data_IF_812601739177
#
_entry.id   IF_812601739177
#
_cell.length_a   1.000
_cell.length_b   1.000
_cell.length_c   1.000
_cell.angle_alpha   90.00
_cell.angle_beta   90.00
_cell.angle_gamma   90.00
#
_symmetry.space_group_name_H-M   'P 1'
#
loop_
_entity.id
_entity.type
_entity.pdbx_description
1 polymer ?
#
# COMPACT_ATOMS: atom_id res chain seq x y z
N UNK A 1 -29.60 28.01 8.29
CA UNK A 1 -28.69 29.54 8.36
C UNK A 1 -27.65 29.56 7.44
N UNK A 2 -26.23 29.81 7.97
CA UNK A 2 -25.17 29.25 7.52
C UNK A 2 -24.69 28.01 7.85
N UNK A 3 -23.78 27.06 8.02
CA UNK A 3 -23.59 25.87 8.45
C UNK A 3 -22.20 26.76 9.27
N UNK A 4 -21.68 27.49 8.98
CA UNK A 4 -20.35 28.15 10.08
C UNK A 4 -21.16 28.97 11.03
N UNK A 5 -22.14 29.93 11.14
CA UNK A 5 -23.23 30.30 11.93
C UNK A 5 -23.65 29.35 13.31
N UNK A 6 -23.87 27.84 12.45
CA UNK A 6 -24.55 26.95 13.55
C UNK A 6 -23.57 26.33 14.38
N UNK A 7 -22.45 25.97 13.24
CA UNK A 7 -21.37 25.33 14.07
C UNK A 7 -20.73 26.33 14.51
N UNK A 8 -20.61 28.08 15.20
CA UNK A 8 -20.21 28.67 16.38
C UNK A 8 -21.21 28.42 17.24
N UNK A 9 -22.93 28.55 17.40
CA UNK A 9 -23.26 28.32 18.12
C UNK A 9 -23.55 26.79 19.13
N UNK A 10 -22.99 25.71 18.22
CA UNK A 10 -23.10 24.56 18.61
C UNK A 10 -21.47 24.46 19.91
N UNK A 11 -20.45 25.03 19.25
CA UNK A 11 -19.34 25.10 20.16
C UNK A 11 -19.70 25.59 21.60
N UNK A 12 -20.57 27.29 21.17
CA UNK A 12 -20.44 27.81 22.35
C UNK A 12 -21.51 26.94 23.14
N UNK A 13 -22.49 25.91 22.84
CA UNK A 13 -23.28 25.58 23.85
C UNK A 13 -22.62 24.23 24.50
N UNK A 14 -21.79 23.41 23.61
CA UNK A 14 -20.82 22.03 24.04
C UNK A 14 -19.76 23.00 25.25
N UNK A 15 -19.67 23.87 24.89
CA UNK A 15 -18.49 24.91 26.18
C UNK A 15 -19.45 24.49 27.56
N UNK A 16 -20.71 25.24 27.03
CA UNK A 16 -21.59 25.78 28.60
C UNK A 16 -21.99 23.97 28.40
N UNK A 17 -21.79 23.14 28.37
CA UNK A 17 -22.28 21.69 28.67
C UNK A 17 -24.02 21.18 28.49
N UNK A 18 -23.89 22.29 27.85
CA UNK A 18 -25.72 22.00 27.29
C UNK A 18 -26.24 20.81 26.86
N UNK A 19 -25.59 20.09 26.14
CA UNK A 19 -25.97 18.70 25.34
C UNK A 19 -25.58 17.42 26.69
N UNK A 20 -26.53 17.03 27.18
CA UNK A 20 -26.35 16.02 28.44
C UNK A 20 -26.82 14.56 27.90
N UNK A 21 -27.10 14.30 26.85
CA UNK A 21 -27.89 13.03 26.24
C UNK A 21 -27.69 12.54 24.79
N UNK A 22 -27.45 11.98 24.46
CA UNK A 22 -27.58 11.12 23.28
C UNK A 22 -28.35 11.70 22.14
N UNK A 23 -29.82 11.98 22.72
CA UNK A 23 -30.76 12.70 22.13
C UNK A 23 -31.00 14.10 22.06
N UNK A 24 -30.19 14.52 22.61
CA UNK A 24 -29.68 16.34 22.86
C UNK A 24 -28.55 16.63 21.93
N UNK A 25 -27.40 15.87 22.01
CA UNK A 25 -26.68 15.67 20.63
C UNK A 25 -27.19 15.38 19.32
N UNK A 26 -28.01 14.37 19.14
CA UNK A 26 -28.74 14.30 17.96
C UNK A 26 -30.00 15.64 17.52
N UNK A 27 -30.55 15.93 18.12
CA UNK A 27 -31.63 16.64 17.79
C UNK A 27 -30.94 17.70 17.96
N UNK A 28 -30.21 18.31 18.74
CA UNK A 28 -29.26 19.78 18.87
C UNK A 28 -28.12 20.00 17.74
N UNK A 29 -27.59 18.71 17.92
CA UNK A 29 -25.94 18.83 17.03
C UNK A 29 -26.56 18.13 15.65
N UNK A 30 -26.26 17.04 15.43
CA UNK A 30 -26.42 15.84 14.06
C UNK A 30 -27.45 16.91 13.29
N UNK A 31 -29.10 16.57 13.86
CA UNK A 31 -29.82 16.71 12.35
C UNK A 31 -29.79 18.19 12.07
N UNK A 32 -29.47 18.82 13.33
CA UNK A 32 -29.08 20.66 12.26
C UNK A 32 -28.39 20.49 11.40
N UNK A 33 -27.37 20.04 11.92
CA UNK A 33 -25.75 20.04 11.26
C UNK A 33 -26.17 19.10 9.91
N UNK A 34 -27.11 17.86 9.51
CA UNK A 34 -27.53 17.41 8.76
C UNK A 34 -27.80 18.09 7.52
N UNK A 35 -29.24 18.80 8.04
CA UNK A 35 -30.32 20.11 7.17
C UNK A 35 -29.13 20.77 6.82
N UNK A 36 -28.48 21.60 7.52
CA UNK A 36 -27.26 22.57 6.74
C UNK A 36 -25.95 22.00 5.73
N UNK A 37 -26.22 20.84 5.73
CA UNK A 37 -25.28 19.80 4.72
C UNK A 37 -26.15 19.53 3.60
N UNK A 38 -27.62 19.67 3.40
CA UNK A 38 -28.24 19.66 2.51
C UNK A 38 -29.16 18.37 2.30
N UNK A 39 -29.20 17.40 3.69
CA UNK A 39 -29.66 16.34 4.19
C UNK A 39 -31.14 16.44 4.04
N UNK A 40 -32.07 15.91 3.43
CA UNK A 40 -33.70 15.82 3.58
C UNK A 40 -33.55 15.16 5.29
N UNK A 41 -33.74 15.75 6.40
CA UNK A 41 -33.97 15.32 7.69
C UNK A 41 -34.91 14.80 7.78
N UNK A 42 -36.34 15.76 7.46
CA UNK A 42 -37.70 15.23 7.53
C UNK A 42 -38.04 13.61 6.57
N UNK A 43 -36.88 13.57 5.73
CA UNK A 43 -37.48 12.47 4.53
C UNK A 43 -36.33 10.99 5.00
N UNK A 44 -37.48 10.18 6.18
CA UNK A 44 -36.97 9.09 6.64
C UNK A 44 -36.00 7.88 5.45
N UNK A 45 -36.69 8.21 4.31
CA UNK A 45 -35.99 7.39 3.43
C UNK A 45 -34.90 7.75 3.04
N UNK A 46 -34.18 8.45 3.24
CA UNK A 46 -33.07 9.42 3.49
C UNK A 46 -32.40 9.79 4.44
N UNK A 47 -33.01 9.93 5.43
CA UNK A 47 -32.48 10.46 6.97
C UNK A 47 -33.00 9.44 7.85
N UNK A 48 -32.36 8.12 7.82
CA UNK A 48 -33.42 7.05 8.72
C UNK A 48 -33.03 7.13 10.56
N UNK A 49 -34.08 7.18 11.23
CA UNK A 49 -33.49 7.54 12.70
C UNK A 49 -33.68 5.43 12.87
N UNK A 50 -32.87 5.11 13.45
CA UNK A 50 -33.11 3.91 14.78
C UNK A 50 -32.96 2.43 13.44
N UNK A 51 -32.23 2.66 12.12
CA UNK A 51 -32.48 2.07 11.28
C UNK A 51 -31.76 0.70 12.08
N UNK A 52 -32.49 -0.33 11.37
CA UNK A 52 -32.42 -1.48 11.82
C UNK A 52 -31.87 -2.55 10.06
N UNK A 53 -31.17 -3.15 10.39
CA UNK A 53 -30.62 -4.31 9.02
C UNK A 53 -30.48 -5.69 10.04
N UNK A 54 -31.34 -6.85 9.96
CA UNK A 54 -31.08 -7.95 10.56
C UNK A 54 -31.76 -7.93 12.19
N UNK A 55 -30.86 -7.83 12.86
CA UNK A 55 -30.96 -8.25 14.42
C UNK A 55 -30.20 -7.08 14.66
N UNK A 56 -29.60 -6.24 14.00
CA UNK A 56 -29.05 -5.00 14.73
C UNK A 56 -29.33 -3.73 14.63
N UNK A 57 -29.67 -2.63 15.30
CA UNK A 57 -30.08 -1.20 15.22
C UNK A 57 -28.34 -0.10 15.24
N UNK A 58 -28.60 0.64 14.26
CA UNK A 58 -28.07 2.01 14.24
C UNK A 58 -28.63 3.10 14.53
N UNK A 59 -27.93 4.10 15.04
CA UNK A 59 -28.73 5.47 15.36
C UNK A 59 -29.49 6.16 14.37
N UNK A 60 -28.52 6.18 13.13
CA UNK A 60 -28.63 7.04 11.94
C UNK A 60 -28.11 5.80 10.68
N UNK A 61 -29.19 6.24 9.46
CA UNK A 61 -28.28 6.16 8.17
C UNK A 61 -28.69 7.04 7.35
N UNK A 62 -27.88 7.18 6.69
CA UNK A 62 -28.01 8.17 5.67
C UNK A 62 -28.05 7.49 4.42
N UNK A 63 -29.00 7.22 3.71
CA UNK A 63 -29.86 6.86 2.87
C UNK A 63 -29.25 7.32 1.26
N UNK A 64 -28.34 6.92 0.56
CA UNK A 64 -28.30 7.05 -0.92
C UNK A 64 -28.01 6.28 -2.28
N UNK A 65 -28.76 6.10 -2.91
CA UNK A 65 -30.19 6.28 -3.20
C UNK A 65 -31.42 6.18 -1.61
N UNK A 66 -32.36 6.20 -2.26
CA UNK A 66 -33.55 6.28 -0.91
C UNK A 66 -33.52 4.62 -0.41
N UNK A 67 -33.62 4.18 0.91
CA UNK A 67 -33.56 3.00 1.11
C UNK A 67 -32.22 2.44 1.11
N UNK A 68 -31.16 2.92 0.77
CA UNK A 68 -29.99 2.33 0.62
C UNK A 68 -28.72 2.95 1.42
N UNK A 69 -28.37 2.48 2.54
CA UNK A 69 -27.38 2.90 3.01
C UNK A 69 -26.45 3.25 2.21
N UNK A 70 -25.39 4.72 2.61
CA UNK A 70 -24.45 5.37 2.26
C UNK A 70 -23.58 5.54 3.56
N UNK A 71 -23.99 5.97 4.66
CA UNK A 71 -23.63 6.14 6.27
C UNK A 71 -23.88 5.92 7.07
N UNK A 72 -23.42 4.91 7.84
CA UNK A 72 -24.03 4.83 9.45
C UNK A 72 -23.35 5.47 9.99
N UNK A 73 -24.78 6.42 11.35
CA UNK A 73 -23.83 7.08 12.14
C UNK A 73 -24.44 6.83 13.27
N UNK A 74 -23.26 6.44 14.23
CA UNK A 74 -23.83 6.16 16.28
C UNK A 74 -23.34 7.30 16.76
N UNK A 75 -23.82 7.70 17.79
CA UNK A 75 -24.32 8.68 18.71
C UNK A 75 -24.16 8.55 19.86
N UNK A 76 -23.08 9.03 20.60
CA UNK A 76 -22.81 8.62 21.99
C UNK A 76 -23.22 10.02 22.84
N UNK A 77 -23.08 10.17 24.12
CA UNK A 77 -22.93 11.39 25.24
C UNK A 77 -21.57 11.60 25.15
N UNK A 78 -21.48 13.47 25.24
CA UNK A 78 -20.41 13.84 25.27
C UNK A 78 -19.36 13.64 26.41
N UNK A 79 -18.19 13.33 25.46
CA UNK A 79 -17.13 12.90 26.45
C UNK A 79 -16.88 11.45 26.28
N UNK A 80 -17.71 10.60 25.41
CA UNK A 80 -17.59 9.25 25.93
C UNK A 80 -17.76 8.71 23.98
N UNK A 81 -17.15 9.47 23.04
CA UNK A 81 -16.56 8.95 21.65
C UNK A 81 -15.71 7.85 21.72
N UNK A 82 -14.79 7.26 23.13
CA UNK A 82 -13.23 7.12 22.66
C UNK A 82 -13.50 5.70 23.57
N UNK A 83 -13.52 4.99 21.95
CA UNK A 83 -13.90 3.76 22.88
C UNK A 83 -14.34 2.87 21.37
N UNK A 84 -14.57 2.03 20.72
CA UNK A 84 -14.21 1.51 19.61
C UNK A 84 -16.01 1.02 19.73
N UNK A 85 -16.97 1.62 19.23
CA UNK A 85 -18.01 1.01 18.62
C UNK A 85 -17.84 -0.30 17.75
N UNK A 86 -17.15 -1.09 18.05
CA UNK A 86 -16.63 -1.96 16.82
C UNK A 86 -17.82 -3.12 16.51
N UNK A 87 -19.10 -2.94 17.04
CA UNK A 87 -20.16 -3.19 16.51
C UNK A 87 -20.79 -2.62 15.42
N UNK A 88 -20.83 -0.97 15.70
CA UNK A 88 -21.12 -0.35 14.40
C UNK A 88 -20.42 -0.60 12.75
N UNK A 89 -18.82 -0.61 13.47
CA UNK A 89 -18.01 -0.61 12.47
C UNK A 89 -17.92 -2.21 11.56
N UNK A 90 -18.00 -3.83 12.49
CA UNK A 90 -18.39 -4.68 11.69
C UNK A 90 -19.78 -4.74 10.98
N UNK A 91 -20.60 -4.39 11.72
CA UNK A 91 -21.79 -4.01 11.50
C UNK A 91 -21.70 -3.33 9.56
N UNK A 92 -21.42 -2.01 9.28
CA UNK A 92 -20.80 -1.02 7.92
C UNK A 92 -19.91 -2.59 7.48
N UNK A 93 -18.97 -2.92 8.01
CA UNK A 93 -18.52 -4.21 6.92
C UNK A 93 -19.53 -4.73 6.30
N UNK A 94 -19.65 -5.80 7.19
CA UNK A 94 -20.67 -6.89 6.78
C UNK A 94 -22.12 -6.42 6.34
N UNK A 95 -22.63 -5.04 6.25
CA UNK A 95 -23.84 -4.87 5.42
C UNK A 95 -23.34 -4.22 4.03
N UNK A 96 -21.79 -4.12 3.95
CA UNK A 96 -21.18 -3.28 2.68
C UNK A 96 -21.51 -1.49 2.66
N UNK A 97 -22.06 -0.56 3.77
CA UNK A 97 -21.75 0.42 3.82
C UNK A 97 -19.99 1.01 3.58
N UNK A 98 -20.24 1.83 2.98
CA UNK A 98 -18.35 2.42 2.69
C UNK A 98 -17.85 3.73 3.78
N UNK A 99 -18.65 3.94 4.56
CA UNK A 99 -18.50 4.88 5.78
C UNK A 99 -19.11 4.86 7.02
N UNK A 100 -18.60 4.85 8.25
CA UNK A 100 -18.82 4.99 9.44
C UNK A 100 -18.87 6.13 10.53
N UNK A 101 -19.52 6.65 11.34
CA UNK A 101 -19.45 7.71 11.63
C UNK A 101 -19.97 7.54 13.38
N UNK A 102 -18.83 8.48 14.06
CA UNK A 102 -19.44 7.74 15.45
C UNK A 102 -18.60 9.11 15.81
N UNK A 103 -19.61 9.40 16.83
CA UNK A 103 -19.56 10.92 17.18
C UNK A 103 -20.97 11.52 18.17
N UNK A 104 -20.28 12.34 19.35
CA UNK A 104 -20.97 12.86 20.03
C UNK A 104 -21.30 13.78 20.56
N UNK A 105 -21.07 14.38 19.75
CA UNK A 105 -21.32 15.93 19.02
C UNK A 105 -19.98 17.03 19.25
N UNK A 106 -19.55 16.47 20.08
CA UNK A 106 -17.73 17.37 20.73
C UNK A 106 -16.76 16.46 19.17
N UNK A 107 -16.64 15.47 19.24
CA UNK A 107 -15.56 14.36 18.21
C UNK A 107 -16.64 13.97 17.36
N UNK A 108 -16.05 14.08 16.13
CA UNK A 108 -16.46 13.61 14.87
C UNK A 108 -15.05 12.39 14.39
N UNK A 109 -15.47 11.32 14.50
CA UNK A 109 -14.69 9.98 14.11
C UNK A 109 -15.35 9.68 12.55
N UNK A 110 -14.26 9.53 11.46
CA UNK A 110 -14.85 9.00 10.07
C UNK A 110 -13.96 7.81 9.68
N UNK A 111 -14.97 7.23 9.51
CA UNK A 111 -13.89 5.25 9.51
C UNK A 111 -14.42 4.75 8.16
N UNK A 112 -13.81 4.07 7.46
CA UNK A 112 -14.07 2.99 6.01
C UNK A 112 -13.67 1.79 6.01
N UNK A 113 -15.00 1.71 6.66
CA UNK A 113 -15.12 -0.06 6.85
C UNK A 113 -14.29 -1.36 6.12
N UNK A 114 -14.65 -0.74 4.82
CA UNK A 114 -14.18 -1.66 4.25
C UNK A 114 -12.73 -1.76 3.82
N UNK A 115 -11.84 -0.69 3.86
CA UNK A 115 -10.07 -0.34 4.03
C UNK A 115 -9.26 -1.41 4.63
N UNK A 116 -8.45 -1.71 4.34
CA UNK A 116 -7.62 -2.65 4.84
C UNK A 116 -6.71 -1.69 6.25
N UNK A 117 -6.64 -2.84 7.57
CA UNK A 117 -5.62 -2.33 8.31
C UNK A 117 -6.82 -2.90 9.93
N UNK A 118 -5.90 -2.73 10.92
CA UNK A 118 -6.46 -2.38 12.46
C UNK A 118 -7.69 -1.63 11.99
N UNK A 119 -8.65 -1.14 13.26
CA UNK A 119 -10.10 -0.70 13.59
C UNK A 119 -9.79 0.79 13.75
N UNK A 120 -8.47 1.41 14.52
CA UNK A 120 -8.27 2.49 14.69
C UNK A 120 -7.22 3.15 14.00
N UNK A 121 -6.41 2.03 12.81
CA UNK A 121 -5.81 2.60 11.52
C UNK A 121 -6.99 2.81 10.32
N UNK A 122 -8.09 2.56 10.10
CA UNK A 122 -9.36 2.83 9.37
C UNK A 122 -10.03 4.50 9.49
N UNK A 123 -9.46 4.59 10.55
CA UNK A 123 -9.80 6.31 10.45
C UNK A 123 -9.52 6.67 10.05
N UNK A 124 -10.06 7.94 8.94
CA UNK A 124 -9.39 8.81 8.24
C UNK A 124 -9.58 9.81 8.54
N UNK A 125 -9.99 10.80 9.94
CA UNK A 125 -10.16 11.56 10.16
C UNK A 125 -11.13 11.76 11.55
N UNK A 126 -10.35 12.83 12.48
CA UNK A 126 -10.98 13.02 14.28
C UNK A 126 -11.20 14.33 13.60
N UNK A 127 -12.13 15.37 14.11
CA UNK A 127 -13.30 16.48 14.39
C UNK A 127 -12.84 16.73 15.93
N UNK A 128 -12.45 17.33 16.46
CA UNK A 128 -12.56 17.62 17.64
C UNK A 128 -13.01 19.51 17.33
N UNK A 129 -14.90 19.95 18.04
CA UNK A 129 -14.94 20.81 17.90
C UNK A 129 -14.70 21.98 18.77
N UNK A 130 -14.09 21.68 19.55
CA UNK A 130 -13.36 22.50 20.57
C UNK A 130 -12.02 22.92 20.47
N UNK A 131 -11.07 21.92 19.89
CA UNK A 131 -9.95 22.19 19.16
C UNK A 131 -9.65 22.78 17.98
N UNK A 132 -10.89 22.47 17.33
CA UNK A 132 -10.80 23.13 15.97
C UNK A 132 -11.23 24.67 15.49
N UNK A 133 -10.63 25.06 14.21
CA UNK A 133 -11.28 26.28 13.98
C UNK A 133 -12.32 25.52 12.90
N UNK A 134 -13.81 26.87 13.22
CA UNK A 134 -15.20 26.64 12.59
C UNK A 134 -14.71 26.11 11.00
N UNK A 135 -13.89 27.10 10.48
CA UNK A 135 -13.67 26.85 8.73
C UNK A 135 -13.01 25.89 8.59
N UNK A 136 -12.46 25.35 9.32
CA UNK A 136 -11.40 23.54 9.24
C UNK A 136 -12.50 22.86 10.02
N UNK A 137 -13.82 22.82 10.26
CA UNK A 137 -14.73 21.99 10.72
C UNK A 137 -15.49 21.36 9.93
N UNK A 138 -16.12 23.10 9.29
CA UNK A 138 -17.20 23.52 7.84
C UNK A 138 -16.37 22.52 6.65
N UNK A 139 -15.05 23.08 6.68
CA UNK A 139 -14.32 22.06 5.18
C UNK A 139 -14.47 20.36 5.57
N UNK A 140 -13.99 19.86 6.66
CA UNK A 140 -14.40 18.68 6.71
C UNK A 140 -15.45 18.21 6.80
N UNK A 141 -16.74 18.71 7.38
CA UNK A 141 -18.01 18.45 7.58
C UNK A 141 -19.00 18.41 6.20
N UNK A 142 -18.61 19.30 4.98
CA UNK A 142 -18.74 19.47 3.64
C UNK A 142 -18.04 18.41 3.03
N UNK A 143 -16.61 18.12 2.81
CA UNK A 143 -15.74 16.81 2.20
C UNK A 143 -16.44 16.25 2.27
N UNK A 144 -16.87 15.61 3.34
CA UNK A 144 -16.91 13.96 3.85
C UNK A 144 -19.28 13.79 4.03
N UNK A 145 -19.51 14.29 4.49
CA UNK A 145 -21.13 14.41 5.00
C UNK A 145 -22.14 15.55 3.96
N UNK A 146 -21.65 16.20 3.38
CA UNK A 146 -22.49 17.29 2.16
C UNK A 146 -23.50 16.29 1.21
N UNK A 147 -24.73 16.39 1.39
CA UNK A 147 -25.46 15.50 0.93
C UNK A 147 -25.51 14.78 -0.93
N UNK A 148 -24.70 16.00 -1.66
CA UNK A 148 -24.56 16.11 -3.33
C UNK A 148 -23.19 15.36 -3.07
N UNK A 149 -22.08 15.49 -2.26
CA UNK A 149 -21.24 15.11 -2.76
C UNK A 149 -21.14 13.41 -2.20
N UNK A 150 -22.55 13.22 -1.32
CA UNK A 150 -22.12 11.69 -0.62
C UNK A 150 -23.14 11.21 -1.72
N UNK A 151 -23.92 12.00 -2.47
CA UNK A 151 -24.49 11.16 -4.04
C UNK A 151 -24.10 11.06 -5.26
N UNK A 152 -23.16 11.88 -5.23
CA UNK A 152 -22.24 11.83 -6.52
C UNK A 152 -20.79 10.84 -6.47
N UNK A 153 -20.80 10.41 -4.91
CA UNK A 153 -19.91 9.41 -4.57
C UNK A 153 -18.24 10.16 -4.38
N UNK A 154 -18.02 11.40 -4.57
CA UNK A 154 -17.68 12.85 -4.17
C UNK A 154 -16.62 12.27 -2.57
N UNK A 155 -17.39 12.30 -2.08
CA UNK A 155 -17.34 12.13 -0.71
C UNK A 155 -16.44 10.79 -0.01
N UNK A 156 -17.02 9.72 -0.69
CA UNK A 156 -16.10 8.64 -0.52
C UNK A 156 -14.85 8.59 -1.07
N UNK A 157 -14.66 8.85 -2.42
CA UNK A 157 -13.82 9.21 -2.91
C UNK A 157 -12.73 10.21 -2.36
N UNK A 158 -13.14 11.31 -1.83
CA UNK A 158 -12.08 12.03 -0.88
C UNK A 158 -11.92 11.20 0.70
N UNK A 159 -12.66 10.58 1.21
CA UNK A 159 -12.45 9.56 2.28
C UNK A 159 -10.92 8.55 1.87
N UNK A 160 -11.66 8.01 0.72
CA UNK A 160 -10.20 7.37 0.51
C UNK A 160 -9.01 7.82 0.21
N UNK A 161 -8.82 8.67 -0.42
CA UNK A 161 -7.53 9.32 -0.89
C UNK A 161 -7.03 10.20 0.25
N UNK A 162 -7.78 10.39 1.37
CA UNK A 162 -7.30 10.80 2.47
C UNK A 162 -6.97 9.84 3.49
N UNK A 163 -7.03 8.63 3.53
CA UNK A 163 -6.77 7.11 3.83
C UNK A 163 -5.59 6.48 3.45
N UNK A 164 -5.64 6.91 2.03
CA UNK A 164 -4.37 6.34 1.59
C UNK A 164 -3.02 7.03 2.29
N UNK A 165 -3.30 8.38 1.37
CA UNK A 165 -2.50 9.39 2.35
C UNK A 165 -1.97 8.89 3.76
N UNK A 166 -2.70 9.06 4.72
CA UNK A 166 -2.58 8.24 6.35
C UNK A 166 -1.68 7.42 6.23
N UNK A 167 -2.63 6.37 5.54
CA UNK A 167 -1.88 4.54 5.25
C UNK A 167 -0.93 3.99 4.60
N UNK A 168 -0.13 5.48 3.58
CA UNK A 168 0.93 4.92 2.90
C UNK A 168 2.13 4.55 3.62
N UNK A 169 2.26 5.95 4.93
CA UNK A 169 3.42 5.56 5.75
C UNK A 169 3.45 4.85 6.79
N UNK A 170 2.35 4.08 6.81
CA UNK A 170 1.74 2.74 7.43
C UNK A 170 2.37 1.64 6.70
N UNK A 171 2.23 2.05 5.54
CA UNK A 171 2.25 0.61 4.73
C UNK A 171 3.68 0.24 4.55
N UNK A 172 4.25 1.39 4.09
CA UNK A 172 5.67 1.82 3.66
C UNK A 172 6.48 1.06 4.75
N UNK A 173 6.51 1.52 6.19
CA UNK A 173 6.86 1.01 6.95
C UNK A 173 6.83 -0.59 7.48
N UNK A 174 5.59 -1.23 7.14
CA UNK A 174 5.23 -2.66 7.70
C UNK A 174 6.12 -3.32 6.20
N UNK A 175 6.00 -2.83 5.47
CA UNK A 175 6.93 -3.43 4.27
C UNK A 175 8.31 -3.42 4.42
N UNK A 176 8.89 -2.34 4.10
CA UNK A 176 10.29 -2.22 5.06
C UNK A 176 11.31 -3.12 5.39
N UNK A 177 11.06 -3.91 6.06
CA UNK A 177 11.66 -5.11 6.82
C UNK A 177 11.57 -5.90 5.73
N UNK A 178 10.31 -7.00 5.51
CA UNK A 178 10.40 -7.36 4.24
C UNK A 178 11.27 -7.41 2.90
N UNK A 179 10.63 -6.21 2.28
CA UNK A 179 12.13 -5.57 1.61
C UNK A 179 13.48 -5.58 1.57
N UNK A 180 13.86 -5.38 2.87
CA UNK A 180 14.99 -5.78 2.75
C UNK A 180 15.64 -7.18 3.17
N UNK A 181 15.00 -8.29 3.54
CA UNK A 181 14.73 -9.61 3.62
C UNK A 181 14.77 -9.79 1.97
N UNK A 182 14.46 -9.42 1.05
CA UNK A 182 14.17 -9.88 -0.09
C UNK A 182 15.48 -9.52 -0.57
N UNK A 183 15.64 -7.93 -0.53
CA UNK A 183 17.03 -7.48 -0.95
C UNK A 183 18.43 -8.49 -1.04
N UNK A 184 18.36 -8.80 0.55
CA UNK A 184 19.40 -9.55 0.52
C UNK A 184 19.31 -10.96 0.38
N UNK A 185 18.38 -11.70 0.41
CA UNK A 185 18.13 -13.08 -0.23
C UNK A 185 18.40 -12.79 -1.56
N UNK A 186 18.14 -11.77 -2.48
CA UNK A 186 18.04 -11.74 -3.92
C UNK A 186 19.29 -11.75 -4.22
N UNK A 187 20.30 -10.81 -3.34
CA UNK A 187 21.57 -10.45 -3.44
C UNK A 187 21.71 -9.17 -4.30
N UNK A 188 21.04 -7.98 -4.49
CA UNK A 188 21.27 -7.38 -5.27
C UNK A 188 22.18 -6.99 -5.68
N UNK A 189 22.77 -6.50 -6.62
CA UNK A 189 24.00 -5.97 -6.95
C UNK A 189 23.95 -4.42 -6.48
N UNK A 190 23.52 -3.77 -6.55
CA UNK A 190 23.81 -2.45 -5.95
C UNK A 190 24.33 -2.55 -4.69
N UNK A 191 23.33 -3.61 -3.74
CA UNK A 191 23.84 -3.16 -2.41
C UNK A 191 25.06 -4.10 -2.04
N UNK A 192 25.71 -5.34 -2.68
CA UNK A 192 26.80 -5.88 -2.81
C UNK A 192 28.07 -4.47 -3.68
N UNK A 193 27.84 -3.93 -4.72
CA UNK A 193 28.68 -3.01 -4.94
C UNK A 193 28.80 -1.89 -3.97
N UNK A 194 27.47 -1.28 -3.60
CA UNK A 194 27.81 -0.51 -2.17
C UNK A 194 28.84 -1.18 -1.03
N UNK A 195 28.51 -2.22 -0.72
CA UNK A 195 29.28 -2.84 0.44
C UNK A 195 30.77 -2.63 0.05
N UNK A 196 31.00 -3.55 -1.08
CA UNK A 196 32.23 -3.71 -1.29
C UNK A 196 33.18 -2.61 -1.58
N UNK A 197 32.40 -1.39 -2.54
CA UNK A 197 33.43 -0.14 -2.09
C UNK A 197 33.30 0.45 -0.47
N UNK A 198 32.13 0.33 0.21
CA UNK A 198 32.58 0.57 2.04
C UNK A 198 33.37 -0.48 2.69
N UNK A 199 33.72 -1.66 2.04
CA UNK A 199 34.94 -2.20 2.66
C UNK A 199 36.02 -1.35 1.98
N UNK A 200 36.65 -1.58 0.83
CA UNK A 200 37.42 -0.58 0.37
C UNK A 200 37.62 0.79 0.72
N UNK A 201 36.70 1.40 1.57
CA UNK A 201 37.04 3.11 1.84
C UNK A 201 37.58 2.20 3.43
N UNK A 202 37.42 1.39 3.86
CA UNK A 202 37.89 1.15 5.34
C UNK A 202 39.09 0.67 5.57
N UNK A 203 39.35 -0.29 4.41
CA UNK A 203 40.61 -1.15 4.20
C UNK A 203 41.43 -0.90 3.28
N UNK A 204 41.49 -0.37 2.40
CA UNK A 204 41.76 -0.35 1.02
C UNK A 204 41.85 -1.24 0.49
N UNK A 205 41.10 -2.07 0.33
CA UNK A 205 41.04 -3.68 -0.18
C UNK A 205 39.40 -3.98 -0.64
N UNK A 206 39.90 -4.03 -2.20
CA UNK A 206 37.86 -4.06 -2.60
C UNK A 206 37.55 -5.45 -2.19
N UNK A 207 36.61 -6.21 -1.43
CA UNK A 207 36.54 -7.39 -1.36
C UNK A 207 35.69 -7.38 -2.71
N UNK A 208 35.33 -9.14 -2.95
CA UNK A 208 35.06 -9.78 -4.15
C UNK A 208 33.12 -9.57 -3.94
N UNK A 209 32.71 -9.88 -4.96
CA UNK A 209 31.18 -9.61 -4.73
C UNK A 209 30.53 -11.05 -4.02
N UNK A 210 30.91 -11.85 -4.24
CA UNK A 210 30.77 -12.96 -3.92
C UNK A 210 31.03 -13.47 -2.31
N UNK A 211 32.35 -13.16 -1.69
CA UNK A 211 32.39 -13.00 -0.82
C UNK A 211 31.25 -11.69 -0.13
N UNK A 212 31.25 -10.92 -0.82
CA UNK A 212 29.68 -9.72 -0.03
C UNK A 212 28.43 -10.33 0.50
N UNK A 213 28.32 -11.51 -0.66
CA UNK A 213 26.89 -12.16 -1.13
C UNK A 213 26.95 -13.30 0.03
N UNK A 214 28.31 -13.75 0.44
CA UNK A 214 28.19 -14.80 1.54
C UNK A 214 27.70 -14.37 2.63
N UNK A 215 28.39 -12.99 3.42
CA UNK A 215 28.45 -12.35 4.63
C UNK A 215 26.89 -11.75 4.40
N UNK A 216 26.18 -11.50 3.37
CA UNK A 216 24.83 -11.13 3.49
C UNK A 216 23.76 -12.09 3.62
N UNK A 217 24.31 -13.45 3.14
CA UNK A 217 23.37 -14.83 2.94
C UNK A 217 23.77 -14.98 4.26
N UNK A 218 24.49 -15.56 5.46
CA UNK A 218 25.06 -15.48 6.66
C UNK A 218 23.94 -14.56 7.87
N UNK A 219 24.27 -13.50 7.21
CA UNK A 219 23.28 -12.75 8.19
C UNK A 219 21.65 -12.65 8.30
N UNK A 220 20.99 -13.01 7.20
CA UNK A 220 19.82 -13.87 7.01
C UNK A 220 19.48 -14.73 7.82
N UNK A 221 20.58 -15.94 7.58
CA UNK A 221 20.14 -17.19 8.23
C UNK A 221 20.81 -16.99 9.84
N UNK A 222 21.42 -16.18 10.49
CA UNK A 222 21.66 -15.85 11.50
C UNK A 222 20.22 -15.15 12.52
N UNK A 223 19.68 -13.86 11.55
CA UNK A 223 17.99 -13.53 11.83
C UNK A 223 16.93 -14.54 12.12
N UNK A 224 17.52 -15.67 11.17
CA UNK A 224 16.03 -16.46 11.16
C UNK A 224 15.78 -17.17 12.86
N UNK A 225 17.54 -17.83 13.16
CA UNK A 225 17.63 -18.81 14.30
C UNK A 225 17.50 -17.56 15.72
N UNK A 226 17.66 -16.94 15.83
CA UNK A 226 17.55 -15.95 16.75
C UNK A 226 15.98 -15.95 17.57
N UNK A 227 16.02 -16.32 18.72
CA UNK A 227 14.53 -16.17 19.39
C UNK A 227 14.37 -14.52 20.24
N UNK A 228 12.72 -14.30 19.67
CA UNK A 228 12.67 -13.43 20.34
C UNK A 228 12.52 -12.79 21.82
N UNK A 229 13.22 -11.72 22.05
CA UNK A 229 13.61 -11.13 23.17
C UNK A 229 12.71 -10.63 23.84
N UNK A 230 11.50 -11.70 24.78
CA UNK A 230 10.62 -10.72 25.27
C UNK A 230 11.17 -9.25 26.28
N UNK A 231 10.90 -8.44 25.64
CA UNK A 231 11.33 -6.91 26.04
C UNK A 231 10.67 -6.94 28.07
N UNK A 232 11.64 -6.79 28.50
CA UNK A 232 10.95 -6.61 30.15
C UNK A 232 10.41 -5.57 30.39
N UNK A 233 9.18 -5.88 31.06
CA UNK A 233 7.96 -4.61 31.64
C UNK A 233 6.89 -5.37 32.26
N UNK A 234 7.27 -5.19 33.98
CA UNK A 234 6.10 -5.26 34.31
C UNK A 234 5.77 -6.54 35.00
N UNK A 235 5.65 -6.81 36.19
CA UNK A 235 5.05 -8.04 36.96
C UNK A 235 3.20 -7.22 37.12
N UNK A 236 2.40 -8.20 36.75
CA UNK A 236 1.38 -8.61 37.65
C UNK A 236 0.87 -9.42 37.80
N UNK A 237 0.68 -10.21 38.80
CA UNK A 237 -0.27 -11.76 39.08
C UNK A 237 -1.63 -11.27 39.30
N UNK A 238 -1.71 -12.32 38.49
CA UNK A 238 -3.46 -13.00 39.02
C UNK A 238 -3.87 -14.20 38.07
N UNK A 239 -3.91 -14.85 39.03
CA UNK A 239 -4.32 -16.83 38.09
C UNK A 239 -5.86 -16.39 38.59
N UNK A 240 -5.69 -17.35 37.54
CA UNK A 240 -7.33 -18.19 37.04
C UNK A 240 -7.21 -19.06 35.74
N UNK A 241 -6.76 -20.44 35.76
CA UNK A 241 -7.46 -21.42 34.91
C UNK A 241 -8.95 -21.85 34.66
N UNK A 242 -9.48 -22.32 33.23
CA UNK A 242 -10.12 -23.57 33.52
C UNK A 242 -10.19 -23.19 31.89
N UNK A 243 -10.32 -24.72 31.50
CA UNK A 243 -10.46 -25.49 29.96
C UNK A 243 -11.47 -25.35 28.98
N UNK A 244 -11.18 -25.31 27.93
CA UNK A 244 -11.70 -26.87 27.24
C UNK A 244 -10.96 -26.44 25.59
N UNK A 245 -10.97 -27.73 25.03
CA UNK A 245 -10.04 -28.19 23.81
C UNK A 245 -11.19 -28.38 22.20
N UNK A 246 -11.04 -28.61 21.48
CA UNK A 246 -10.35 -28.48 20.30
C UNK A 246 -11.12 -28.21 18.85
N UNK A 247 -11.10 -27.57 18.21
CA UNK A 247 -11.57 -27.73 16.68
C UNK A 247 -12.34 -27.06 15.76
N UNK A 248 -11.76 -26.23 14.75
CA UNK A 248 -12.64 -26.35 13.24
C UNK A 248 -11.70 -25.49 12.59
N UNK A 249 -11.72 -26.03 10.82
CA UNK A 249 -10.94 -25.98 10.55
C UNK A 249 -11.37 -24.42 10.11
N UNK A 250 -10.67 -23.39 9.28
CA UNK A 250 -10.71 -22.45 8.44
C UNK A 250 -10.23 -22.51 7.16
N UNK A 251 -10.80 -22.60 6.05
CA UNK A 251 -10.34 -22.24 4.69
C UNK A 251 -9.07 -21.74 4.18
N UNK A 252 -8.48 -22.18 3.50
CA UNK A 252 -7.44 -21.66 3.09
C UNK A 252 -7.14 -20.14 2.30
N UNK A 253 -5.85 -19.38 2.49
CA UNK A 253 -5.30 -18.58 1.78
C UNK A 253 -5.85 -17.87 0.63
N UNK A 254 -6.58 -16.94 0.80
CA UNK A 254 -6.49 -15.97 -0.55
C UNK A 254 -5.62 -15.03 -0.82
N UNK A 255 -4.58 -15.83 -1.99
CA UNK A 255 -3.49 -15.36 -2.37
C UNK A 255 -3.59 -13.42 -2.42
N UNK A 256 -2.37 -12.36 -2.49
CA UNK A 256 -2.51 -10.48 -2.70
C UNK A 256 -2.94 -11.16 -3.81
N UNK A 257 -3.44 -10.76 -4.95
CA UNK A 257 -3.49 -10.04 -6.26
C UNK A 257 -2.27 -8.83 -6.48
N UNK A 258 -1.76 -9.30 -7.56
CA UNK A 258 -0.38 -8.63 -7.93
C UNK A 258 -0.70 -7.34 -8.75
N UNK A 259 -0.37 -6.35 -8.03
CA UNK A 259 -0.49 -4.89 -8.37
C UNK A 259 -0.18 -4.77 -10.17
N UNK A 260 -0.96 -4.28 -10.75
CA UNK A 260 -1.21 -4.07 -12.26
C UNK A 260 0.46 -3.15 -12.55
N UNK A 261 1.07 -3.70 -13.06
CA UNK A 261 2.61 -2.91 -13.15
C UNK A 261 2.05 -2.46 -14.52
N UNK A 262 1.99 -1.07 -14.55
CA UNK A 262 1.87 -0.34 -15.81
C UNK A 262 3.27 -0.93 -16.96
N UNK A 263 2.72 -1.42 -18.29
CA UNK A 263 3.52 -1.69 -19.54
C UNK A 263 4.13 -0.65 -19.64
N UNK A 264 5.62 -1.38 -19.98
CA UNK A 264 6.85 -0.48 -20.55
C UNK A 264 6.51 -0.31 -22.22
N UNK A 265 6.71 1.17 -22.55
CA UNK A 265 6.28 1.26 -24.10
C UNK A 265 7.77 0.92 -24.74
N UNK A 266 8.37 0.38 -25.96
CA UNK A 266 9.56 0.38 -26.61
C UNK A 266 9.36 0.36 -27.80
N UNK A 267 10.36 0.99 -28.96
CA UNK A 267 10.42 0.81 -30.40
C UNK A 267 11.73 -0.12 -30.70
N UNK A 268 11.19 -1.02 -31.74
CA UNK A 268 12.42 -2.01 -32.47
C UNK A 268 11.66 -1.41 -34.15
N UNK A 269 13.22 -0.95 -35.03
CA UNK A 269 12.86 -0.70 -36.29
C UNK A 269 10.99 -0.75 -37.14
N UNK A 270 10.68 0.54 -35.95
CA UNK A 270 9.30 1.01 -36.70
C UNK A 270 8.01 0.57 -35.41
N UNK A 271 7.94 -0.58 -35.16
CA UNK A 271 7.49 -1.70 -34.24
C UNK A 271 7.58 -1.36 -32.82
N UNK A 272 5.93 -0.74 -32.37
CA UNK A 272 6.23 -0.16 -31.11
C UNK A 272 5.60 -1.76 -30.10
N UNK A 273 6.27 -1.59 -29.40
CA UNK A 273 6.13 -3.39 -28.21
C UNK A 273 6.28 -2.47 -27.03
N UNK A 274 5.17 -3.46 -26.22
CA UNK A 274 5.07 -3.15 -25.15
C UNK A 274 5.20 -4.41 -24.23
N UNK A 275 5.99 -4.10 -22.95
CA UNK A 275 6.44 -5.44 -21.80
C UNK A 275 5.95 -5.01 -19.87
N UNK A 276 5.93 -6.32 -19.74
CA UNK A 276 5.30 -6.34 -18.24
C UNK A 276 6.04 -5.63 -17.27
N UNK A 277 7.88 -5.64 -17.78
CA UNK A 277 8.77 -6.02 -16.68
C UNK A 277 9.98 -5.17 -17.66
N UNK A 278 10.81 -4.27 -17.11
CA UNK A 278 12.19 -4.54 -17.64
C UNK A 278 12.95 -5.35 -18.02
N UNK A 279 12.88 -6.87 -16.81
CA UNK A 279 13.38 -7.61 -16.96
C UNK A 279 13.04 -8.28 -19.12
N UNK A 280 11.47 -8.06 -19.35
CA UNK A 280 10.91 -8.85 -20.35
C UNK A 280 11.65 -7.82 -21.66
N UNK A 281 11.96 -6.59 -21.06
CA UNK A 281 12.24 -5.30 -22.59
C UNK A 281 13.78 -5.76 -22.79
N UNK A 282 14.51 -6.49 -21.60
CA UNK A 282 15.88 -6.79 -21.82
C UNK A 282 16.13 -8.17 -22.92
N UNK A 283 15.11 -8.97 -21.91
CA UNK A 283 15.25 -10.15 -22.84
C UNK A 283 14.88 -10.35 -24.44
N UNK A 284 13.40 -9.60 -24.82
CA UNK A 284 13.04 -9.45 -25.70
C UNK A 284 13.82 -8.55 -26.99
N UNK A 285 14.48 -7.43 -26.61
CA UNK A 285 15.49 -6.59 -27.04
C UNK A 285 16.69 -7.41 -27.68
N UNK A 286 17.40 -8.84 -26.97
CA UNK A 286 18.61 -9.23 -26.98
C UNK A 286 17.93 -10.50 -27.89
N UNK A 287 16.84 -11.21 -28.06
CA UNK A 287 16.24 -12.20 -28.56
C UNK A 287 16.26 -11.60 -29.83
N UNK A 288 15.46 -10.22 -30.39
CA UNK A 288 15.35 -9.44 -31.68
C UNK A 288 16.66 -9.05 -32.42
N UNK A 289 17.51 -8.46 -31.31
CA UNK A 289 18.80 -8.23 -31.68
C UNK A 289 19.69 -9.48 -32.68
N UNK A 290 19.49 -10.89 -31.22
CA UNK A 290 20.38 -12.05 -31.98
C UNK A 290 19.31 -12.45 -33.88
N UNK A 291 18.57 -12.51 -33.51
CA UNK A 291 17.31 -12.71 -35.09
C UNK A 291 17.60 -11.67 -35.91
N UNK A 292 18.05 -10.73 -36.03
CA UNK A 292 18.74 -9.23 -36.65
C UNK A 292 20.18 -9.85 -37.39
N UNK A 293 21.26 -10.31 -36.58
CA UNK A 293 22.45 -9.56 -36.39
C UNK A 293 23.03 -11.17 -35.75
N UNK A 294 23.29 -11.89 -36.44
CA UNK A 294 24.15 -13.50 -35.83
C UNK A 294 25.47 -12.74 -35.27
N UNK A 295 26.07 -11.87 -35.18
CA UNK A 295 27.01 -11.68 -34.60
C UNK A 295 27.46 -10.99 -33.47
N UNK A 296 25.73 -10.21 -32.90
CA UNK A 296 25.68 -9.19 -31.99
C UNK A 296 25.95 -9.71 -30.40
N UNK A 297 25.31 -11.26 -30.25
CA UNK A 297 25.59 -11.66 -29.01
C UNK A 297 27.28 -11.87 -28.89
N UNK A 298 28.25 -12.16 -30.14
CA UNK A 298 29.55 -12.46 -29.81
C UNK A 298 30.16 -11.34 -29.51
N UNK A 299 30.05 -9.73 -30.38
CA UNK A 299 30.08 -8.36 -29.94
C UNK A 299 29.62 -8.50 -28.59
N UNK A 300 28.70 -8.28 -28.23
CA UNK A 300 28.29 -8.16 -26.70
C UNK A 300 28.98 -9.31 -25.73
N UNK A 301 29.30 -10.43 -25.96
CA UNK A 301 30.19 -11.61 -24.98
C UNK A 301 31.62 -10.90 -24.90
N UNK A 302 32.03 -10.85 -25.80
CA UNK A 302 33.30 -9.96 -25.72
C UNK A 302 33.47 -8.54 -25.24
N UNK A 303 32.66 -7.47 -25.20
CA UNK A 303 33.09 -6.37 -24.05
C UNK A 303 33.07 -7.07 -22.69
N UNK A 304 33.85 -6.12 -21.86
CA UNK A 304 34.00 -6.20 -20.27
C UNK A 304 32.23 -6.14 -19.57
N UNK A 305 32.37 -7.14 -19.31
CA UNK A 305 30.56 -7.34 -18.86
C UNK A 305 30.73 -6.67 -17.15
N UNK A 306 29.98 -6.88 -16.10
CA UNK A 306 30.08 -6.31 -14.63
C UNK A 306 31.58 -7.48 -14.55
N UNK A 307 32.27 -6.50 -13.45
CA UNK A 307 33.37 -6.79 -12.93
C UNK A 307 33.51 -8.63 -12.16
N UNK A 308 32.28 -9.06 -11.67
CA UNK A 308 32.66 -10.47 -11.41
C UNK A 308 31.78 -11.81 -12.46
N UNK A 309 30.22 -11.13 -12.86
CA UNK A 309 29.68 -11.71 -13.63
C UNK A 309 29.33 -11.22 -15.28
N UNK A 310 29.43 -12.44 -16.01
CA UNK A 310 29.06 -12.24 -17.11
C UNK A 310 27.57 -11.80 -17.25
N UNK A 311 26.77 -10.99 -18.18
CA UNK A 311 25.46 -10.48 -18.60
C UNK A 311 25.12 -11.66 -19.22
N UNK A 312 26.20 -12.28 -20.57
CA UNK A 312 25.66 -13.17 -21.22
C UNK A 312 26.75 -14.33 -21.71
N UNK A 313 26.46 -15.51 -21.34
CA UNK A 313 27.38 -16.48 -21.69
C UNK A 313 26.99 -18.09 -22.41
N UNK A 314 27.51 -19.03 -22.71
CA UNK A 314 27.05 -20.56 -23.34
C UNK A 314 26.74 -21.38 -22.56
N UNK A 315 27.31 -21.06 -21.22
CA UNK A 315 27.11 -21.75 -20.09
C UNK A 315 26.58 -20.84 -19.02
N UNK A 316 25.19 -21.46 -19.28
CA UNK A 316 24.06 -20.52 -17.99
C UNK A 316 24.76 -20.27 -16.28
N UNK A 317 25.74 -21.42 -15.85
CA UNK A 317 26.24 -21.89 -14.74
C UNK A 317 28.00 -20.41 -14.81
N UNK A 318 28.07 -19.87 -15.61
CA UNK A 318 28.91 -18.78 -15.99
C UNK A 318 28.59 -17.05 -15.48
N UNK A 319 27.04 -17.25 -15.92
CA UNK A 319 26.26 -15.92 -15.52
C UNK A 319 26.04 -15.79 -13.64
N UNK A 320 26.22 -17.13 -12.58
CA UNK A 320 26.20 -16.77 -11.33
C UNK A 320 27.40 -17.59 -10.90
N UNK A 321 28.31 -17.36 -10.98
CA UNK A 321 29.56 -18.18 -10.89
C UNK A 321 29.61 -18.41 -9.02
N UNK A 322 29.49 -20.11 -9.27
CA UNK A 322 29.11 -20.50 -7.23
C UNK A 322 27.53 -20.46 -6.46
N UNK A 323 26.87 -19.98 -7.71
CA UNK A 323 25.08 -19.86 -7.37
C UNK A 323 24.25 -20.78 -8.35
N UNK A 324 24.54 -22.25 -8.75
CA UNK A 324 24.08 -22.96 -9.66
C UNK A 324 22.41 -22.69 -9.47
N UNK A 325 21.54 -22.34 -7.74
CA UNK A 325 20.37 -22.01 -7.78
C UNK A 325 19.74 -20.87 -8.42
N UNK A 326 20.88 -19.92 -8.55
CA UNK A 326 20.33 -18.30 -8.67
C UNK A 326 20.56 -18.54 -10.53
N UNK A 327 21.61 -19.39 -11.07
CA UNK A 327 21.85 -19.56 -12.93
C UNK A 327 20.09 -20.46 -13.03
N UNK A 328 19.85 -21.36 -12.32
CA UNK A 328 18.31 -22.29 -12.69
C UNK A 328 17.24 -21.44 -12.72
N UNK A 329 17.38 -20.42 -11.50
CA UNK A 329 15.79 -19.39 -12.11
C UNK A 329 15.83 -18.19 -12.42
N UNK A 330 17.55 -17.78 -12.70
CA UNK A 330 17.80 -16.63 -13.44
C UNK A 330 18.24 -16.44 -14.70
N UNK A 331 18.40 -17.43 -15.25
CA UNK A 331 18.89 -17.36 -16.50
C UNK A 331 17.70 -17.81 -17.68
N UNK A 332 17.79 -17.18 -18.91
CA UNK A 332 17.00 -17.14 -19.89
C UNK A 332 17.40 -17.52 -21.22
N UNK A 333 17.27 -18.56 -21.82
CA UNK A 333 18.51 -18.72 -23.21
C UNK A 333 17.38 -18.31 -24.43
N UNK A 334 18.08 -17.11 -24.58
CA UNK A 334 17.92 -15.76 -25.54
C UNK A 334 17.93 -16.64 -27.35
N UNK A 335 18.71 -17.33 -27.44
CA UNK A 335 19.49 -17.61 -29.11
C UNK A 335 19.81 -19.47 -28.17
N UNK A 336 20.06 -20.00 -29.27
CA UNK A 336 20.74 -21.00 -29.05
C UNK A 336 21.88 -21.01 -28.84
N UNK A 337 21.93 -22.15 -27.37
CA UNK A 337 23.17 -22.12 -26.91
C UNK A 337 23.69 -20.85 -25.90
N UNK A 338 22.75 -19.69 -26.12
CA UNK A 338 23.28 -18.35 -25.38
C UNK A 338 22.02 -17.80 -24.46
N UNK A 339 22.92 -18.14 -22.67
CA UNK A 339 22.34 -17.40 -21.66
C UNK A 339 22.56 -16.21 -21.58
N UNK A 340 21.10 -15.33 -20.63
CA UNK A 340 21.45 -13.98 -20.28
C UNK A 340 20.96 -13.93 -19.20
N UNK A 341 21.51 -13.70 -18.09
CA UNK A 341 21.18 -13.05 -16.74
C UNK A 341 19.92 -12.37 -16.78
N UNK A 342 18.90 -12.94 -16.06
CA UNK A 342 17.97 -11.76 -15.67
C UNK A 342 17.86 -11.16 -14.13
N UNK A 343 18.47 -11.69 -13.18
CA UNK A 343 18.52 -11.24 -11.43
C UNK A 343 19.36 -9.68 -11.61
N UNK A 344 18.51 -8.57 -11.76
CA UNK A 344 19.17 -7.18 -11.96
C UNK A 344 17.90 -6.41 -11.47
N UNK A 345 18.67 -5.34 -10.91
CA UNK A 345 17.60 -4.32 -10.91
C UNK A 345 17.35 -3.28 -11.64
N UNK A 346 16.29 -2.95 -11.99
CA UNK A 346 15.78 -1.92 -13.16
C UNK A 346 16.78 -0.70 -14.08
N UNK A 347 17.42 -0.56 -12.65
CA UNK A 347 19.00 0.67 -13.55
C UNK A 347 19.75 -0.08 -13.92
N UNK A 348 20.05 -1.50 -13.04
CA UNK A 348 21.39 -1.92 -14.46
C UNK A 348 20.77 -2.56 -15.38
N UNK A 349 19.87 -3.01 -15.27
CA UNK A 349 18.88 -3.31 -16.51
C UNK A 349 18.79 -2.15 -18.04
N UNK A 350 18.55 -1.18 -17.58
CA UNK A 350 19.02 0.26 -18.18
C UNK A 350 20.35 0.17 -18.86
N UNK A 351 21.61 0.06 -17.92
CA UNK A 351 22.92 -0.37 -18.20
C UNK A 351 23.39 -1.41 -18.86
N UNK A 352 22.53 -2.67 -18.73
CA UNK A 352 22.51 -3.32 -19.31
C UNK A 352 22.39 -3.26 -21.52
N UNK A 353 21.28 -2.48 -21.34
CA UNK A 353 20.46 -2.69 -22.06
C UNK A 353 21.67 -1.49 -23.33
N UNK A 354 21.96 -0.47 -22.54
CA UNK A 354 22.75 0.53 -23.18
C UNK A 354 24.10 0.13 -23.54
N UNK A 355 24.61 -0.84 -23.05
CA UNK A 355 25.93 -1.69 -23.40
C UNK A 355 25.49 -2.45 -25.12
N UNK A 356 24.65 -3.58 -24.49
CA UNK A 356 23.79 -3.68 -25.75
C UNK A 356 23.57 -2.90 -27.29
N UNK A 357 23.34 -1.71 -26.76
CA UNK A 357 22.83 -0.48 -27.73
C UNK A 357 23.94 -0.48 -28.46
N UNK A 358 25.43 0.14 -27.64
CA UNK A 358 26.66 0.13 -28.18
C UNK A 358 27.24 -0.66 -29.50
N UNK A 359 27.26 -1.92 -29.09
CA UNK A 359 27.44 -2.87 -29.70
C UNK A 359 26.79 -3.31 -30.99
N UNK A 360 25.54 -2.79 -30.79
CA UNK A 360 24.23 -3.26 -31.91
C UNK A 360 24.75 -2.23 -33.05
N UNK A 361 24.60 -2.85 -34.61
CA UNK A 361 25.11 -2.02 -35.78
C UNK A 361 24.76 -0.64 -35.93
N UNK A 362 25.00 0.31 -36.13
CA UNK A 362 24.72 1.84 -36.45
C UNK A 362 23.62 1.97 -36.82
N UNK A 363 23.40 1.43 -38.06
CA UNK A 363 22.36 1.12 -38.49
C UNK A 363 20.92 0.72 -38.10
N UNK A 364 20.83 -0.67 -37.49
CA UNK A 364 19.84 -0.80 -36.36
C UNK A 364 19.96 0.22 -35.05
N UNK A 365 20.71 0.45 -34.30
CA UNK A 365 20.20 1.38 -33.65
C UNK A 365 19.85 2.15 -33.66
N UNK A 366 19.87 3.02 -34.65
CA UNK A 366 19.10 4.07 -35.19
C UNK A 366 17.52 4.39 -34.36
N UNK A 367 17.13 2.92 -35.31
CA UNK A 367 15.66 2.45 -34.87
C UNK A 367 15.48 1.90 -33.89
N UNK A 368 16.04 1.64 -33.01
CA UNK A 368 15.65 1.35 -31.51
C UNK A 368 15.50 2.81 -30.36
N UNK A 369 14.15 2.75 -29.95
CA UNK A 369 13.49 3.41 -28.48
C UNK A 369 13.32 2.76 -27.35
N UNK A 370 14.56 2.62 -26.86
CA UNK A 370 13.99 2.03 -25.07
C UNK A 370 14.50 2.55 -23.97
N UNK A 371 13.52 2.57 -23.23
CA UNK A 371 14.28 3.32 -21.52
C UNK A 371 13.53 2.24 -20.91
N UNK A 372 13.85 2.07 -20.08
CA UNK A 372 13.19 1.28 -18.58
C UNK A 372 13.25 1.80 -17.63
N UNK A 373 13.71 3.05 -17.54
CA UNK A 373 14.09 3.44 -16.53
C UNK A 373 12.74 4.93 -15.86
#
# INVERSE_FOLDING_TARGET
MSLKSHLEKIQRKLREGAFTSEASVSQGILLPTLNELGWPVFDTSIVSPEFTVENRRVDYALCHPKNKPAIFIEVKNVGLSDGADRQLFEYAFHTGVPMAILTDGQEWSFYLPGEQGRYDERRVYKIDCLERSITEIEERLVRYLNYQRVASGDALRAARDDYRNVSRHRIIAANIPKAWVMILKEQDAALLDLLAEKVEDLCGFKPDLDVCGEFLSDQVSFRAESPVVQGTGGRNKGKTSEDVKPGQKHPENSKPRPRKMQPISWELDGEKLTSRSARQVMTTLFERLAEKDDTFLERFASRKHGRKRRYLARNKYELYPGRSDLAEKNAVEIAQGWWLGTNYSKRNVQEIIDLALEVTDPALRRKIKVSVI
#
